data_IF_524694953487
#
_entry.id   IF_524694953487
#
_cell.length_a   1.000
_cell.length_b   1.000
_cell.length_c   1.000
_cell.angle_alpha   90.00
_cell.angle_beta   90.00
_cell.angle_gamma   90.00
#
_symmetry.space_group_name_H-M   'P 1'
#
loop_
_entity.id
_entity.type
_entity.pdbx_description
1 polymer ?
#
# COMPACT_ATOMS: atom_id res chain seq x y z
N UNK A 1 73.31 -45.18 -24.57
CA UNK A 1 72.74 -44.42 -25.98
C UNK A 1 71.68 -43.25 -24.91
N UNK A 2 71.56 -42.38 -25.07
CA UNK A 2 70.88 -41.26 -24.33
C UNK A 2 69.70 -41.01 -25.05
N UNK A 3 68.17 -40.92 -24.11
CA UNK A 3 67.37 -40.67 -24.90
C UNK A 3 66.46 -39.57 -24.20
N UNK A 4 66.53 -37.90 -24.25
CA UNK A 4 65.94 -37.31 -23.52
C UNK A 4 64.11 -37.48 -23.74
N UNK A 5 63.94 -37.07 -22.71
CA UNK A 5 62.24 -36.89 -22.70
C UNK A 5 62.19 -35.71 -22.66
N UNK A 6 61.58 -34.84 -23.53
CA UNK A 6 60.74 -33.33 -23.53
C UNK A 6 59.29 -33.03 -22.82
N UNK A 7 59.24 -32.92 -21.79
CA UNK A 7 58.03 -32.66 -20.54
C UNK A 7 57.55 -31.32 -21.19
N UNK A 8 56.33 -31.24 -22.47
CA UNK A 8 55.71 -30.33 -22.62
C UNK A 8 54.60 -29.92 -21.47
N UNK A 9 54.96 -29.03 -20.50
CA UNK A 9 54.05 -28.48 -19.57
C UNK A 9 52.70 -27.24 -20.25
N UNK A 10 51.93 -27.88 -20.39
CA UNK A 10 50.45 -26.84 -21.08
C UNK A 10 50.10 -25.95 -19.83
N UNK A 11 50.63 -24.53 -19.40
CA UNK A 11 49.85 -23.61 -18.54
C UNK A 11 48.19 -23.41 -19.39
N UNK A 12 47.08 -24.19 -18.46
CA UNK A 12 46.07 -23.86 -18.70
C UNK A 12 45.82 -21.99 -18.24
N UNK A 13 45.62 -21.38 -18.07
CA UNK A 13 44.86 -19.84 -17.93
C UNK A 13 43.57 -19.54 -17.65
N UNK A 14 43.23 -20.01 -16.86
CA UNK A 14 41.91 -20.23 -16.69
C UNK A 14 41.42 -18.75 -16.27
N UNK A 15 41.21 -17.95 -16.91
CA UNK A 15 40.68 -16.45 -16.98
C UNK A 15 38.73 -16.89 -16.41
N UNK A 16 38.75 -16.62 -14.88
CA UNK A 16 38.02 -16.66 -14.26
C UNK A 16 36.79 -15.30 -14.46
N UNK A 17 36.49 -15.12 -15.41
CA UNK A 17 35.11 -13.57 -15.90
C UNK A 17 34.37 -13.58 -14.29
N UNK A 18 35.09 -12.91 -13.58
CA UNK A 18 34.08 -12.59 -12.13
C UNK A 18 32.41 -11.80 -13.17
N UNK A 19 31.59 -12.18 -13.45
CA UNK A 19 30.23 -11.80 -13.74
C UNK A 19 29.78 -10.54 -12.24
N UNK A 20 30.34 -9.62 -12.12
CA UNK A 20 29.79 -8.84 -11.31
C UNK A 20 28.45 -8.42 -12.31
N UNK A 21 26.95 -8.99 -11.70
CA UNK A 21 26.05 -8.60 -11.96
C UNK A 21 25.79 -7.93 -10.75
N UNK A 22 25.94 -6.75 -11.72
CA UNK A 22 24.98 -5.58 -11.36
C UNK A 22 23.96 -5.72 -10.63
N UNK A 23 23.99 -5.73 -9.59
CA UNK A 23 22.87 -5.39 -8.40
C UNK A 23 21.81 -3.99 -8.57
N UNK A 24 21.61 -3.61 -9.46
CA UNK A 24 20.87 -2.04 -9.84
C UNK A 24 20.33 -1.81 -8.19
N UNK A 25 21.43 -0.92 -7.79
CA UNK A 25 20.27 -0.39 -6.51
C UNK A 25 19.12 0.48 -7.15
N UNK A 26 18.16 -0.15 -6.41
CA UNK A 26 17.14 0.76 -6.72
C UNK A 26 16.85 2.76 -6.43
N UNK A 27 16.32 3.21 -7.39
CA UNK A 27 16.44 4.85 -6.85
C UNK A 27 15.99 5.12 -5.55
N UNK A 28 16.14 5.97 -4.77
CA UNK A 28 15.68 6.39 -3.57
C UNK A 28 14.30 6.59 -3.70
N UNK A 29 13.98 7.05 -4.84
CA UNK A 29 12.48 7.76 -5.41
C UNK A 29 11.49 6.14 -5.52
N UNK A 30 12.44 5.27 -5.85
CA UNK A 30 11.73 3.59 -6.37
C UNK A 30 11.37 3.16 -5.32
N UNK A 31 12.06 3.46 -4.16
CA UNK A 31 12.33 2.63 -2.69
C UNK A 31 10.99 3.57 -2.20
N UNK A 32 10.99 4.41 -2.23
CA UNK A 32 9.66 5.49 -1.39
C UNK A 32 8.35 5.17 -2.37
N UNK A 33 8.25 4.48 -3.55
CA UNK A 33 7.16 4.08 -4.05
C UNK A 33 6.36 3.23 -3.68
N UNK A 34 7.86 2.04 -3.65
CA UNK A 34 7.14 0.63 -2.76
C UNK A 34 6.95 0.94 -1.19
N UNK A 35 7.17 1.91 -0.44
CA UNK A 35 7.44 1.92 0.42
C UNK A 35 5.58 2.27 0.80
N UNK A 36 5.22 3.53 0.30
CA UNK A 36 3.65 4.20 -0.21
C UNK A 36 2.88 2.40 -0.45
N UNK A 37 3.45 2.47 -1.29
CA UNK A 37 2.25 1.28 -2.08
C UNK A 37 2.09 0.23 -1.26
N UNK A 38 2.79 -0.40 -0.56
CA UNK A 38 3.40 -1.43 0.25
C UNK A 38 2.29 -1.22 1.66
N UNK A 39 2.40 0.56 2.16
CA UNK A 39 1.23 1.02 3.38
C UNK A 39 -0.04 1.24 2.85
N UNK A 40 -0.11 1.47 1.51
CA UNK A 40 -1.52 1.72 1.19
C UNK A 40 -2.20 0.24 0.90
N UNK A 41 -1.74 -0.84 0.14
CA UNK A 41 -2.01 -2.53 0.40
C UNK A 41 -2.55 -2.86 1.51
N UNK A 42 -1.99 -1.96 2.94
CA UNK A 42 -1.79 -3.03 4.18
C UNK A 42 -2.86 -1.96 4.66
N UNK A 43 -3.39 -0.48 4.29
CA UNK A 43 -4.47 0.07 5.33
C UNK A 43 -5.82 0.21 4.66
N UNK A 44 -5.86 0.12 3.19
CA UNK A 44 -7.11 -0.05 2.81
C UNK A 44 -7.97 -1.19 3.09
N UNK A 45 -7.59 -2.61 3.39
CA UNK A 45 -8.02 -3.77 4.08
C UNK A 45 -8.72 -3.43 5.68
N UNK A 46 -7.69 -2.88 6.23
CA UNK A 46 -7.95 -2.35 7.34
C UNK A 46 -8.95 -1.15 7.85
N UNK A 47 -8.94 -0.45 7.27
CA UNK A 47 -10.17 0.80 6.43
C UNK A 47 -11.52 0.11 6.80
N UNK A 48 -11.42 -0.91 5.19
CA UNK A 48 -13.06 -1.83 5.51
C UNK A 48 -13.39 -2.20 6.67
N UNK A 49 -12.18 -2.73 7.38
CA UNK A 49 -12.59 -3.20 8.56
C UNK A 49 -12.85 -2.46 9.69
N UNK A 50 -12.46 -1.18 9.75
CA UNK A 50 -12.86 -0.37 10.53
C UNK A 50 -14.29 -0.01 10.15
N UNK A 51 -14.60 0.38 8.83
CA UNK A 51 -15.91 0.29 8.77
C UNK A 51 -17.25 -0.66 9.03
N UNK A 52 -16.92 -1.92 9.16
CA UNK A 52 -17.79 -3.11 9.58
C UNK A 52 -18.02 -3.01 10.76
N UNK A 53 -16.66 -2.55 11.57
CA UNK A 53 -16.63 -3.54 13.04
C UNK A 53 -16.24 -2.10 14.11
N UNK A 54 -16.62 -1.07 13.40
CA UNK A 54 -16.03 -0.20 14.69
C UNK A 54 -14.71 -0.10 15.10
N UNK A 55 -13.81 -0.83 14.74
CA UNK A 55 -12.28 -0.86 15.85
C UNK A 55 -11.70 0.19 14.80
N UNK A 56 -10.71 0.49 15.29
CA UNK A 56 -9.61 1.86 14.64
C UNK A 56 -8.62 1.68 15.06
N UNK A 57 -7.96 0.92 16.11
CA UNK A 57 -6.44 0.91 16.66
C UNK A 57 -5.96 -0.02 15.89
N UNK A 58 -6.52 -0.90 14.97
CA UNK A 58 -5.12 -1.42 13.22
C UNK A 58 -5.23 -0.49 12.83
N UNK A 59 -5.92 0.90 12.45
CA UNK A 59 -5.18 1.92 12.06
C UNK A 59 -4.59 2.97 12.56
N UNK A 60 -4.04 2.98 13.61
CA UNK A 60 -3.26 3.73 14.13
C UNK A 60 -1.43 4.19 13.64
N UNK A 61 -1.16 2.74 13.31
CA UNK A 61 0.11 2.71 12.16
C UNK A 61 0.34 3.42 11.17
N UNK A 62 -0.50 3.16 10.42
CA UNK A 62 -0.84 3.68 9.22
C UNK A 62 -1.74 5.28 8.48
N UNK A 63 -2.10 5.79 10.04
CA UNK A 63 -2.93 7.11 9.90
C UNK A 63 -2.95 7.63 10.64
N UNK A 64 -2.84 9.59 10.87
CA UNK A 64 -2.97 10.03 11.89
C UNK A 64 -4.49 10.15 12.64
N UNK A 65 -4.16 10.89 13.41
CA UNK A 65 -5.25 10.93 14.41
C UNK A 65 -6.36 11.54 13.84
N UNK A 66 -6.48 12.38 13.17
CA UNK A 66 -7.45 13.26 12.13
C UNK A 66 -8.26 12.75 11.34
N UNK A 67 -7.37 11.77 10.74
CA UNK A 67 -7.88 10.50 9.21
C UNK A 67 -9.17 9.61 10.42
N UNK A 68 -8.24 9.37 11.09
CA UNK A 68 -9.11 8.50 12.07
C UNK A 68 -10.59 8.74 12.69
N UNK A 69 -10.71 10.02 13.35
CA UNK A 69 -11.74 10.86 13.54
C UNK A 69 -12.59 10.96 12.74
N UNK A 70 -12.26 11.23 11.58
CA UNK A 70 -12.76 11.20 10.36
C UNK A 70 -13.66 10.21 10.08
N UNK A 71 -12.94 8.99 9.81
CA UNK A 71 -14.03 7.37 9.23
C UNK A 71 -14.25 7.04 10.61
N UNK A 72 -14.32 7.46 11.98
CA UNK A 72 -14.94 7.40 13.14
C UNK A 72 -15.92 7.92 13.11
N UNK A 73 -16.03 9.47 13.13
CA UNK A 73 -17.64 10.53 12.90
C UNK A 73 -18.18 9.26 11.71
N UNK A 74 -18.09 8.91 10.61
CA UNK A 74 -18.39 8.65 9.39
C UNK A 74 -19.02 7.52 10.16
N UNK A 75 -18.74 6.61 10.69
CA UNK A 75 -19.48 5.32 11.29
C UNK A 75 -20.40 5.69 12.31
N UNK A 76 -19.84 6.52 13.26
CA UNK A 76 -20.92 6.90 14.17
C UNK A 76 -22.38 7.32 13.68
N UNK A 77 -22.19 8.64 12.26
CA UNK A 77 -23.30 9.42 11.76
C UNK A 77 -23.76 7.92 10.84
N UNK A 78 -23.49 6.59 10.36
CA UNK A 78 -24.66 5.69 9.81
C UNK A 78 -24.96 4.88 11.05
N UNK A 79 -24.37 4.69 12.01
CA UNK A 79 -24.90 4.27 13.50
C UNK A 79 -26.11 4.99 14.19
N UNK A 80 -25.75 6.04 13.77
CA UNK A 80 -27.43 6.85 14.37
C UNK A 80 -28.34 6.68 13.38
N UNK A 81 -27.95 7.01 12.16
CA UNK A 81 -28.87 6.59 10.82
C UNK A 81 -29.47 4.99 11.41
N UNK A 82 -29.81 3.59 12.37
CA UNK A 82 -29.65 2.62 12.47
C UNK A 82 -29.25 1.90 11.30
N UNK A 83 -27.82 2.18 10.72
CA UNK A 83 -27.26 1.68 9.71
C UNK A 83 -25.99 1.38 9.50
N UNK A 84 -25.49 -0.01 9.23
CA UNK A 84 -24.05 -0.14 9.33
C UNK A 84 -23.61 -0.68 7.88
N UNK A 85 -22.59 -0.03 7.46
CA UNK A 85 -21.51 -0.38 6.38
C UNK A 85 -20.76 -1.81 6.55
N UNK A 86 -20.98 -2.25 5.43
CA UNK A 86 -20.00 -3.47 5.10
C UNK A 86 -19.42 -3.29 3.44
N UNK A 87 -17.91 -2.79 3.72
CA UNK A 87 -17.06 -2.58 2.73
C UNK A 87 -16.08 -3.59 2.36
N UNK A 88 -16.03 -3.70 0.84
CA UNK A 88 -14.97 -4.81 0.58
C UNK A 88 -13.89 -4.49 -0.78
N UNK A 89 -13.26 -4.34 -0.72
CA UNK A 89 -12.11 -3.44 -1.81
C UNK A 89 -12.12 -4.36 -2.54
N UNK A 90 -12.21 -4.16 -3.45
CA UNK A 90 -12.01 -5.67 -5.17
C UNK A 90 -10.92 -4.89 -5.57
N UNK A 91 -10.19 -4.03 -6.04
CA UNK A 91 -9.01 -3.50 -6.24
C UNK A 91 -8.41 -2.47 -6.07
N UNK A 92 -7.10 -1.84 -6.29
CA UNK A 92 -6.45 -0.74 -6.21
C UNK A 92 -5.57 -0.67 -7.20
N UNK A 93 -5.51 1.10 -7.80
CA UNK A 93 -4.83 0.89 -8.57
C UNK A 93 -3.67 2.27 -8.49
N UNK A 94 -2.91 2.91 -8.34
CA UNK A 94 -2.04 4.09 -7.44
C UNK A 94 -1.90 4.53 -9.06
N UNK A 95 -2.45 5.53 -9.56
CA UNK A 95 -2.29 6.51 -10.46
C UNK A 95 -1.37 7.45 -10.49
N UNK A 96 -0.83 7.73 -9.53
CA UNK A 96 0.20 8.98 -9.26
C UNK A 96 0.65 9.20 -8.01
N UNK A 97 2.26 9.22 -7.59
CA UNK A 97 2.88 9.08 -6.59
C UNK A 97 3.95 11.02 -6.81
N UNK A 98 3.28 11.65 -5.68
CA UNK A 98 4.12 13.06 -5.71
C UNK A 98 4.42 13.31 -4.56
N UNK A 99 5.97 12.69 -4.65
CA UNK A 99 6.39 13.33 -2.79
C UNK A 99 7.79 14.13 -2.97
N UNK A 100 7.34 15.10 -2.33
CA UNK A 100 8.15 16.23 -1.79
C UNK A 100 8.86 16.50 -0.38
N UNK A 101 10.48 17.04 -0.04
CA UNK A 101 10.58 17.45 0.81
C UNK A 101 10.81 16.01 1.74
N UNK A 102 11.37 14.61 1.08
CA UNK A 102 11.60 13.17 1.20
C UNK A 102 10.69 13.13 2.67
N UNK A 103 9.35 13.42 2.72
CA UNK A 103 8.49 13.24 4.39
C UNK A 103 7.04 13.85 3.76
N UNK A 104 6.99 14.46 2.47
CA UNK A 104 5.12 14.41 2.11
C UNK A 104 5.05 13.56 0.60
N UNK A 105 3.85 13.32 1.05
CA UNK A 105 3.43 13.02 -0.68
C UNK A 105 2.28 13.05 -0.76
N UNK A 106 1.97 13.32 -1.78
CA UNK A 106 0.15 12.95 -2.87
C UNK A 106 0.22 11.83 -3.43
N UNK A 107 -0.39 11.01 -3.00
CA UNK A 107 -1.09 9.57 -3.71
C UNK A 107 -2.39 9.81 -4.14
N UNK A 108 -2.53 9.48 -5.54
CA UNK A 108 -3.79 9.37 -6.13
C UNK A 108 -3.56 7.59 -6.66
N UNK A 109 -5.46 7.41 -6.23
CA UNK A 109 -5.12 6.16 -6.71
C UNK A 109 -6.82 5.69 -7.27
N UNK A 110 -6.72 4.94 -7.98
CA UNK A 110 -8.31 4.90 -8.45
C UNK A 110 -8.30 2.94 -7.81
N UNK A 111 -9.56 3.27 -6.85
CA UNK A 111 -10.26 2.60 -5.97
C UNK A 111 -11.59 1.75 -6.46
N UNK A 112 -11.84 0.07 -6.30
CA UNK A 112 -13.13 -0.52 -6.86
C UNK A 112 -13.48 -1.16 -5.76
N UNK A 113 -15.24 -0.89 -5.20
CA UNK A 113 -15.42 -1.14 -3.70
C UNK A 113 -16.72 -1.56 -3.94
N UNK A 114 -17.12 -2.94 -3.08
CA UNK A 114 -18.33 -3.12 -3.01
C UNK A 114 -18.93 -2.60 -1.79
N UNK A 115 -20.50 -2.20 -1.82
CA UNK A 115 -20.64 -1.47 -0.44
C UNK A 115 -22.15 -1.73 -0.70
N UNK A 116 -22.13 -2.40 0.96
CA UNK A 116 -23.51 -3.04 1.63
C UNK A 116 -23.83 -2.00 2.63
N UNK A 117 -25.31 -1.92 2.52
CA UNK A 117 -25.44 -1.30 3.79
C UNK A 117 -26.75 -2.41 4.72
N UNK A 118 -26.38 -2.38 6.06
CA UNK A 118 -27.48 -3.09 6.23
C UNK A 118 -28.14 -2.26 7.60
N UNK A 119 -29.07 -2.84 8.36
CA UNK A 119 -29.78 -1.84 9.35
C UNK A 119 -28.97 -2.40 10.67
N UNK A 120 -29.07 -1.95 11.76
CA UNK A 120 -28.21 -1.94 12.47
C UNK A 120 -29.03 -2.67 13.77
N UNK A 121 -28.17 -3.74 13.93
CA UNK A 121 -28.86 -5.31 14.84
C UNK A 121 -29.33 -6.06 13.68
N UNK A 122 -29.20 -6.04 12.82
CA UNK A 122 -29.83 -7.34 11.43
C UNK A 122 -29.20 -7.06 10.23
N UNK A 123 -29.49 -8.09 10.20
CA UNK A 123 -28.36 -8.59 8.46
C UNK A 123 -29.30 -8.08 7.65
N UNK A 124 -30.22 -7.26 7.90
CA UNK A 124 -31.44 -6.53 6.48
C UNK A 124 -30.50 -5.83 6.02
N UNK A 125 -30.06 -5.87 4.62
CA UNK A 125 -29.57 -5.16 3.48
C UNK A 125 -30.52 -4.00 2.96
N UNK A 126 -30.28 -2.72 3.58
CA UNK A 126 -30.70 -1.64 2.69
C UNK A 126 -30.52 -1.17 1.52
N UNK A 127 -29.23 -0.99 1.25
CA UNK A 127 -28.46 -0.76 -0.07
C UNK A 127 -27.42 -1.62 -0.05
N UNK A 128 -27.37 -1.78 -1.19
CA UNK A 128 -26.01 -2.58 -2.09
C UNK A 128 -25.58 -1.45 -3.49
N UNK A 129 -24.10 -1.58 -3.39
CA UNK A 129 -23.53 -0.85 -4.45
C UNK A 129 -22.23 -1.63 -4.86
N UNK A 130 -21.90 -2.28 -5.87
CA UNK A 130 -21.05 -3.27 -5.98
C UNK A 130 -20.36 -2.61 -7.49
N UNK A 131 -18.97 -2.93 -7.36
CA UNK A 131 -18.10 -2.43 -7.96
C UNK A 131 -17.84 -0.91 -8.26
N UNK A 132 -18.38 -0.07 -7.21
CA UNK A 132 -18.13 1.50 -7.39
C UNK A 132 -16.90 1.63 -7.56
N UNK A 133 -16.56 2.66 -8.05
CA UNK A 133 -14.84 3.41 -9.29
C UNK A 133 -15.03 4.64 -7.91
N UNK A 134 -13.71 4.47 -7.50
CA UNK A 134 -13.62 6.15 -6.57
C UNK A 134 -11.93 6.13 -6.89
N UNK A 135 -11.75 7.34 -7.04
CA UNK A 135 -11.00 8.34 -7.65
C UNK A 135 -10.29 8.65 -5.69
N UNK A 136 -9.35 9.13 -5.86
CA UNK A 136 -9.37 8.71 -3.97
C UNK A 136 -7.71 9.63 -3.98
N UNK A 137 -7.57 11.00 -3.87
CA UNK A 137 -6.31 11.58 -2.90
C UNK A 137 -6.43 11.70 -1.76
N UNK A 138 -4.74 10.74 -1.42
CA UNK A 138 -4.21 10.72 0.24
C UNK A 138 -3.03 11.77 0.58
N UNK A 139 -2.96 12.54 1.40
CA UNK A 139 -1.97 12.93 1.87
C UNK A 139 -1.66 13.02 2.81
N UNK A 140 0.13 12.20 2.89
CA UNK A 140 0.86 11.55 3.34
C UNK A 140 1.94 12.32 4.16
N UNK A 141 2.25 11.88 5.13
CA UNK A 141 3.65 12.36 5.84
C UNK A 141 4.43 11.39 6.24
N UNK A 142 5.45 11.30 6.07
CA UNK A 142 7.15 10.53 6.86
C UNK A 142 6.83 10.45 8.46
N UNK A 143 6.43 9.99 9.04
CA UNK A 143 7.57 9.74 10.39
C UNK A 143 8.63 9.09 10.54
N UNK A 144 8.78 8.55 11.99
CA UNK A 144 10.55 8.31 12.32
C UNK A 144 10.58 7.20 11.17
N UNK A 145 9.79 6.19 11.30
CA UNK A 145 10.20 4.83 10.44
C UNK A 145 8.89 4.48 9.49
N UNK A 146 8.03 4.97 9.08
CA UNK A 146 7.00 4.71 8.19
C UNK A 146 6.15 6.22 7.59
N UNK A 147 5.45 5.45 6.60
CA UNK A 147 4.39 7.25 5.89
C UNK A 147 3.11 6.83 6.31
N UNK A 148 2.76 7.89 6.89
CA UNK A 148 1.10 7.78 7.70
C UNK A 148 0.53 8.67 6.51
N UNK A 149 -1.10 8.10 6.91
CA UNK A 149 -2.03 9.05 5.94
C UNK A 149 -2.40 10.38 7.45
N UNK A 150 -2.62 11.29 6.60
CA UNK A 150 -2.66 12.60 6.73
C UNK A 150 -4.43 12.72 6.65
N UNK A 151 -4.65 12.50 6.05
CA UNK A 151 -6.24 13.16 5.54
C UNK A 151 -6.09 12.21 3.85
N UNK A 152 -7.51 11.55 3.79
CA UNK A 152 -8.06 11.12 2.96
C UNK A 152 -9.08 12.12 2.15
N UNK A 153 -9.48 12.10 0.87
CA UNK A 153 -10.43 12.60 0.04
C UNK A 153 -10.93 11.78 -1.27
N UNK A 154 -11.98 11.64 -1.56
CA UNK A 154 -12.57 11.28 -2.42
C UNK A 154 -12.41 12.58 -3.76
N UNK A 155 -12.31 11.92 -5.36
CA UNK A 155 -12.56 13.12 -5.81
C UNK A 155 -13.59 12.91 -6.55
N UNK A 156 -14.59 13.92 -7.09
CA UNK A 156 -15.80 13.70 -7.82
C UNK A 156 -15.63 14.03 -9.29
#
# INVERSE_FOLDING_TARGET
MRSTLLTLAILLSGTFAVACGDASSKSDEEVEREEIQVMLETYLPLLAQAYSTGQYSALEPYAAQKEISSIHKRVQDLTVQGRRLEATLRSVTIEDIKAWNYSNAYVTTHEVWDLVVHATGSDQVLAEEYEQPNRVKYQLKRGDDSWRILFRQIQE
#
